data_IF_148243105775
#
_entry.id   IF_148243105775
#
_cell.length_a   1.000
_cell.length_b   1.000
_cell.length_c   1.000
_cell.angle_alpha   90.00
_cell.angle_beta   90.00
_cell.angle_gamma   90.00
#
_symmetry.space_group_name_H-M   'P 1'
#
loop_
_entity.id
_entity.type
_entity.pdbx_description
1 polymer ?
#
# COMPACT_ATOMS: atom_id res chain seq x y z
N UNK A 1 -25.23 10.28 -16.57
CA UNK A 1 -25.38 8.59 -17.17
C UNK A 1 -24.32 8.55 -15.75
N UNK A 2 -24.92 7.93 -14.61
CA UNK A 2 -23.84 7.21 -13.34
C UNK A 2 -22.93 6.25 -14.52
N UNK A 3 -21.58 6.31 -13.83
CA UNK A 3 -20.91 5.40 -14.15
C UNK A 3 -21.13 4.10 -13.44
N UNK A 4 -21.26 2.99 -14.00
CA UNK A 4 -21.75 1.66 -13.36
C UNK A 4 -20.12 1.23 -12.54
N UNK A 5 -19.15 1.84 -12.56
CA UNK A 5 -17.72 1.41 -12.50
C UNK A 5 -18.02 2.42 -11.10
N UNK A 6 -16.24 1.66 -10.20
CA UNK A 6 -16.11 2.54 -9.06
C UNK A 6 -14.89 3.36 -9.49
N UNK A 7 -14.96 4.60 -8.52
CA UNK A 7 -14.18 5.55 -9.06
C UNK A 7 -12.77 4.93 -7.95
N UNK A 8 -11.87 5.02 -8.06
CA UNK A 8 -10.52 4.66 -7.45
C UNK A 8 -9.66 5.81 -7.45
N UNK A 9 -9.73 6.63 -6.25
CA UNK A 9 -8.67 7.96 -6.12
C UNK A 9 -7.17 7.16 -5.78
N UNK A 10 -6.02 7.71 -6.01
CA UNK A 10 -4.67 7.15 -6.65
C UNK A 10 -3.67 8.38 -6.31
N UNK A 11 -2.80 8.18 -5.87
CA UNK A 11 -1.51 9.06 -6.22
C UNK A 11 -0.49 8.57 -7.73
N UNK A 12 -0.55 9.94 -8.44
CA UNK A 12 0.36 9.71 -9.94
C UNK A 12 1.85 10.15 -9.60
N UNK A 13 2.60 8.93 -10.65
CA UNK A 13 3.87 9.21 -10.31
C UNK A 13 4.38 9.40 -11.48
N UNK A 14 5.93 10.49 -11.83
CA UNK A 14 6.49 11.02 -12.78
C UNK A 14 6.98 9.67 -13.95
N UNK A 15 6.85 8.58 -13.37
CA UNK A 15 7.55 7.53 -13.56
C UNK A 15 7.01 7.02 -15.16
N UNK A 16 6.18 7.11 -15.13
CA UNK A 16 5.02 7.13 -16.42
C UNK A 16 4.16 7.76 -16.82
N UNK A 17 3.53 7.73 -18.03
CA UNK A 17 2.42 8.34 -18.23
C UNK A 17 1.90 7.45 -20.16
N UNK A 18 0.75 7.51 -19.90
CA UNK A 18 -0.04 7.87 -18.32
C UNK A 18 0.04 7.09 -17.14
N UNK A 19 0.13 8.04 -15.90
CA UNK A 19 0.12 7.15 -14.69
C UNK A 19 -0.34 5.68 -14.54
N UNK A 20 0.53 5.16 -13.27
CA UNK A 20 0.35 3.86 -13.16
C UNK A 20 0.72 3.73 -11.61
N UNK A 21 0.04 2.82 -10.47
CA UNK A 21 0.10 3.01 -9.31
C UNK A 21 1.80 2.56 -8.62
N UNK A 22 1.51 3.25 -7.67
CA UNK A 22 2.77 3.34 -6.93
C UNK A 22 2.61 2.89 -5.49
N UNK A 23 1.86 3.41 -4.59
CA UNK A 23 1.50 3.81 -3.61
C UNK A 23 1.24 2.27 -2.83
N UNK A 24 2.00 1.93 -1.98
CA UNK A 24 1.26 0.25 -1.11
C UNK A 24 0.27 0.62 -0.96
N UNK A 25 -0.44 1.63 -0.45
CA UNK A 25 -1.73 1.83 0.00
C UNK A 25 -2.65 1.43 -0.97
N UNK A 26 -2.21 1.99 -2.12
CA UNK A 26 -3.67 2.32 -3.15
C UNK A 26 -3.37 0.62 -3.67
N UNK A 27 -2.43 -0.01 -3.60
CA UNK A 27 -2.38 -1.00 -4.53
C UNK A 27 -2.87 -1.98 -3.58
N UNK A 28 -3.26 -2.03 -2.29
CA UNK A 28 -4.30 -3.09 -1.37
C UNK A 28 -5.50 -3.05 -1.92
N UNK A 29 -5.86 -1.83 -2.18
CA UNK A 29 -6.99 -1.76 -2.73
C UNK A 29 -7.96 -1.98 -4.56
N UNK A 30 -6.45 -1.91 -5.34
CA UNK A 30 -5.92 -2.33 -6.54
C UNK A 30 -6.27 -3.32 -6.97
N UNK A 31 -5.43 -3.96 -5.82
CA UNK A 31 -5.55 -5.82 -5.70
C UNK A 31 -6.85 -6.59 -5.63
N UNK A 32 -7.78 -6.11 -4.43
CA UNK A 32 -9.11 -6.45 -4.25
C UNK A 32 -10.12 -6.36 -5.42
N UNK A 33 -9.80 -5.24 -5.84
CA UNK A 33 -10.63 -4.78 -7.18
C UNK A 33 -10.37 -5.73 -8.44
N UNK A 34 -8.96 -6.08 -8.65
CA UNK A 34 -8.67 -6.93 -9.53
C UNK A 34 -8.63 -8.56 -9.74
N UNK A 35 -8.39 -8.38 -8.13
CA UNK A 35 -8.50 -9.88 -7.71
C UNK A 35 -10.59 -10.88 -7.93
N UNK A 36 -11.51 -9.73 -7.82
CA UNK A 36 -13.21 -9.11 -7.64
C UNK A 36 -13.22 -9.32 -8.91
N UNK A 37 -12.55 -8.95 -10.12
CA UNK A 37 -12.24 -8.47 -11.37
C UNK A 37 -13.88 -7.42 -11.36
N UNK A 38 -13.56 -6.66 -10.60
CA UNK A 38 -14.77 -5.44 -10.14
C UNK A 38 -14.26 -4.20 -11.41
N UNK A 39 -14.94 -4.03 -12.01
CA UNK A 39 -14.74 -2.77 -13.13
C UNK A 39 -14.82 -1.17 -12.43
N UNK A 40 -13.45 -0.74 -12.55
CA UNK A 40 -13.39 0.81 -11.40
C UNK A 40 -12.62 1.25 -12.65
N UNK A 41 -12.40 2.52 -12.43
CA UNK A 41 -11.78 3.87 -13.34
C UNK A 41 -10.82 4.47 -12.05
N UNK A 42 -9.62 4.98 -12.35
CA UNK A 42 -8.90 5.44 -12.00
C UNK A 42 -9.08 7.06 -11.57
N UNK A 43 -9.29 7.53 -10.39
CA UNK A 43 -9.04 9.19 -10.92
C UNK A 43 -7.86 9.86 -9.80
N UNK A 44 -6.53 10.22 -10.52
CA UNK A 44 -5.62 10.64 -10.18
C UNK A 44 -5.15 11.92 -9.49
N UNK A 45 -4.93 11.92 -8.26
CA UNK A 45 -4.82 13.46 -7.13
C UNK A 45 -3.49 13.42 -6.60
N UNK A 46 -2.98 14.82 -6.75
CA UNK A 46 -2.14 15.16 -6.00
C UNK A 46 -2.51 15.45 -4.57
N UNK A 47 -1.42 15.42 -3.95
CA UNK A 47 -1.42 15.46 -2.26
C UNK A 47 -2.28 16.57 -1.81
N UNK A 48 -2.00 17.98 -2.75
CA UNK A 48 -2.69 18.89 -2.70
C UNK A 48 -4.40 19.25 -2.80
N UNK A 49 -4.21 18.02 -3.64
CA UNK A 49 -6.08 18.12 -4.35
C UNK A 49 -7.14 17.11 -3.45
N UNK A 50 -6.13 15.91 -2.92
CA UNK A 50 -6.82 15.27 -2.09
C UNK A 50 -7.92 15.73 -0.99
N UNK A 51 -7.41 16.45 -0.15
CA UNK A 51 -8.20 17.08 0.97
C UNK A 51 -9.72 17.72 0.50
N UNK A 52 -9.44 18.50 -0.60
CA UNK A 52 -10.48 19.17 -0.80
C UNK A 52 -11.49 18.29 -1.79
N UNK A 53 -11.09 17.09 -2.61
CA UNK A 53 -11.62 16.06 -3.45
C UNK A 53 -12.61 15.58 -1.84
N UNK A 54 -11.73 14.72 -1.52
CA UNK A 54 -12.11 13.43 -0.40
C UNK A 54 -13.63 14.31 0.26
N UNK A 55 -13.10 15.50 0.48
CA UNK A 55 -13.78 16.45 1.70
C UNK A 55 -15.51 17.05 1.00
N UNK A 56 -15.41 17.42 -0.11
CA UNK A 56 -16.23 17.59 -1.07
C UNK A 56 -17.19 16.17 -1.42
N UNK A 57 -16.45 15.12 -1.48
CA UNK A 57 -17.37 13.96 -1.44
C UNK A 57 -18.23 13.86 -0.56
N UNK A 58 -17.88 14.39 0.50
CA UNK A 58 -18.77 13.75 2.01
C UNK A 58 -17.86 12.65 2.81
N UNK A 59 -16.20 12.59 2.29
CA UNK A 59 -15.70 11.61 3.67
C UNK A 59 -15.28 12.36 4.54
N UNK A 60 -15.51 11.50 5.92
CA UNK A 60 -15.06 12.18 7.13
C UNK A 60 -14.01 12.08 7.03
N UNK A 61 -12.96 12.76 7.54
CA UNK A 61 -11.54 13.04 7.74
C UNK A 61 -10.82 11.70 8.84
N UNK A 62 -10.10 10.85 8.84
CA UNK A 62 -9.64 9.81 9.88
C UNK A 62 -9.25 10.50 10.81
N UNK A 63 -9.56 9.84 11.98
CA UNK A 63 -9.40 9.82 13.29
C UNK A 63 -8.20 10.28 13.68
N UNK A 64 -8.07 11.49 14.90
CA UNK A 64 -6.84 12.28 14.68
C UNK A 64 -5.87 10.54 15.69
N UNK A 65 -4.56 11.55 15.82
CA UNK A 65 -3.90 10.25 16.27
C UNK A 65 -4.03 9.72 18.16
N UNK A 66 -4.46 8.82 18.26
CA UNK A 66 -4.19 9.16 19.99
C UNK A 66 -2.92 9.74 20.56
N UNK A 67 -3.75 10.24 21.62
CA UNK A 67 -2.68 11.27 22.26
C UNK A 67 -1.70 9.96 23.26
N UNK A 68 -0.84 10.51 22.71
CA UNK A 68 0.94 9.29 23.52
C UNK A 68 1.06 8.14 22.67
N UNK A 69 0.73 8.17 21.64
CA UNK A 69 1.34 7.24 20.82
C UNK A 69 1.89 7.94 19.63
N UNK A 70 3.63 7.28 20.13
CA UNK A 70 4.91 7.47 19.03
C UNK A 70 4.33 7.33 17.40
N UNK A 71 5.22 8.44 17.03
CA UNK A 71 4.78 8.34 15.34
C UNK A 71 4.60 9.95 15.20
N UNK A 72 4.23 10.17 13.70
CA UNK A 72 3.84 11.47 12.92
C UNK A 72 2.29 11.17 13.19
N UNK A 73 1.35 12.18 12.83
CA UNK A 73 0.08 12.87 12.82
C UNK A 73 -0.70 11.94 11.75
N UNK A 74 -1.62 10.95 11.00
CA UNK A 74 -2.15 10.58 10.02
C UNK A 74 -2.58 12.41 9.20
N UNK A 75 -2.92 12.10 8.10
CA UNK A 75 -3.25 12.87 7.21
C UNK A 75 -4.95 12.97 7.20
N UNK A 76 -5.57 13.70 7.59
CA UNK A 76 -6.88 13.85 7.64
C UNK A 76 -7.49 13.06 6.53
N UNK A 77 -7.09 13.13 5.34
CA UNK A 77 -7.43 12.63 3.84
C UNK A 77 -6.45 11.82 3.25
N UNK A 78 -6.69 11.02 3.19
CA UNK A 78 -5.72 9.80 2.28
C UNK A 78 -6.27 9.15 1.18
N UNK A 79 -5.38 8.40 0.46
CA UNK A 79 -5.37 7.36 -0.40
C UNK A 79 -5.41 6.17 0.07
N UNK A 80 -5.52 5.26 -0.29
CA UNK A 80 -6.93 5.00 -1.23
C UNK A 80 -7.99 6.25 -0.44
N UNK A 81 -9.04 6.09 -1.15
CA UNK A 81 -10.49 6.23 -1.27
C UNK A 81 -11.09 5.77 -2.65
N UNK A 82 -12.04 5.33 -2.51
CA UNK A 82 -13.84 5.35 -3.36
C UNK A 82 -14.88 5.73 -3.33
N UNK A 83 -15.51 5.58 -4.57
CA UNK A 83 -16.72 6.10 -4.57
C UNK A 83 -17.42 5.50 -5.50
N UNK A 84 -18.12 4.10 -4.98
CA UNK A 84 -18.83 3.60 -5.61
C UNK A 84 -20.44 3.89 -6.53
N UNK A 85 -20.56 3.40 -7.36
CA UNK A 85 -21.49 3.29 -8.44
C UNK A 85 -23.20 3.66 -8.00
N UNK A 86 -23.46 4.04 -6.83
CA UNK A 86 -24.73 4.15 -5.86
C UNK A 86 -24.26 5.48 -5.42
N UNK A 87 -22.85 6.09 -5.36
CA UNK A 87 -22.49 7.38 -4.69
C UNK A 87 -21.71 7.19 -3.35
N UNK A 88 -22.25 6.10 -2.95
CA UNK A 88 -21.24 5.54 -1.95
C UNK A 88 -19.93 5.72 -1.38
N UNK A 89 -19.09 6.46 -0.57
CA UNK A 89 -18.07 6.71 -0.57
C UNK A 89 -17.11 6.14 0.38
N UNK A 90 -16.10 5.58 0.50
CA UNK A 90 -15.14 5.22 1.46
C UNK A 90 -13.94 5.40 1.52
N UNK A 91 -12.73 5.52 2.70
CA UNK A 91 -11.27 5.59 2.36
C UNK A 91 -10.71 5.19 3.52
N UNK A 92 -9.46 4.62 3.86
CA UNK A 92 -8.66 3.84 4.31
C UNK A 92 -8.66 2.39 3.46
N UNK A 93 -7.65 1.40 2.81
CA UNK A 93 -7.39 0.16 2.46
C UNK A 93 -8.42 -0.86 3.35
N UNK A 94 -8.23 -0.54 4.60
CA UNK A 94 -8.85 -1.72 5.69
C UNK A 94 -9.97 -1.47 5.69
N UNK A 95 -10.98 -0.30 5.54
CA UNK A 95 -12.36 -0.02 5.69
C UNK A 95 -12.91 -0.63 4.11
N UNK A 96 -12.57 -0.13 3.35
CA UNK A 96 -12.53 -0.57 1.34
C UNK A 96 -12.75 -1.61 1.42
N UNK A 97 -11.77 -2.81 2.00
CA UNK A 97 -11.88 -4.53 1.70
C UNK A 97 -13.29 -5.22 2.20
N UNK A 98 -13.73 -4.76 3.58
CA UNK A 98 -15.19 -5.55 4.12
C UNK A 98 -16.26 -4.78 3.32
N UNK A 99 -15.72 -3.75 2.95
CA UNK A 99 -17.20 -2.91 2.09
C UNK A 99 -18.04 -3.54 0.84
N UNK A 100 -15.97 -3.96 0.05
CA UNK A 100 -15.92 -4.28 -1.65
C UNK A 100 -16.59 -5.91 -1.00
N UNK A 101 -15.87 -6.91 -0.14
CA UNK A 101 -16.75 -8.16 0.31
C UNK A 101 -17.94 -8.35 0.12
N UNK A 102 -18.31 -7.35 1.01
CA UNK A 102 -20.10 -7.27 1.38
C UNK A 102 -20.95 -6.86 0.05
N UNK A 103 -20.50 -6.03 -0.68
CA UNK A 103 -21.29 -5.37 -1.99
C UNK A 103 -21.49 -6.29 -3.11
N UNK A 104 -20.10 -7.03 -3.01
CA UNK A 104 -20.49 -8.16 -4.54
C UNK A 104 -19.69 -9.47 -3.49
N UNK A 105 -20.73 -9.87 -3.66
CA UNK A 105 -20.31 -11.37 -2.24
C UNK A 105 -20.44 -12.63 -3.66
N UNK A 106 -20.93 -12.07 -4.95
CA UNK A 106 -21.02 -13.27 -6.73
C UNK A 106 -19.49 -13.41 -6.88
N UNK A 107 -18.32 -12.38 -6.02
CA UNK A 107 -17.12 -12.81 -6.47
C UNK A 107 -16.38 -13.46 -5.12
N UNK A 108 -14.75 -13.93 -5.83
CA UNK A 108 -14.09 -14.33 -4.76
C UNK A 108 -13.67 -13.90 -3.61
N UNK A 109 -13.98 -15.04 -2.65
CA UNK A 109 -13.87 -13.81 -0.77
C UNK A 109 -12.22 -13.42 -0.54
N UNK A 110 -11.90 -12.64 0.27
CA UNK A 110 -10.60 -12.39 0.97
C UNK A 110 -10.94 -12.44 2.15
N UNK A 111 -11.64 -13.60 2.22
CA UNK A 111 -11.28 -14.54 4.14
C UNK A 111 -10.87 -13.36 5.12
N UNK A 112 -11.63 -12.45 5.17
CA UNK A 112 -11.30 -11.49 5.99
C UNK A 112 -10.96 -11.79 7.41
N UNK A 113 -12.52 -12.55 7.63
CA UNK A 113 -12.51 -13.20 9.25
C UNK A 113 -11.59 -14.17 10.02
N UNK A 114 -10.67 -14.72 9.07
CA UNK A 114 -9.73 -15.33 9.53
C UNK A 114 -8.31 -14.41 10.23
N UNK A 115 -8.31 -12.85 10.24
CA UNK A 115 -7.69 -11.87 10.76
C UNK A 115 -5.85 -11.97 9.94
N UNK A 116 -5.59 -12.90 9.13
CA UNK A 116 -4.32 -12.66 8.85
C UNK A 116 -3.87 -11.36 7.98
N UNK A 117 -4.87 -10.22 7.54
CA UNK A 117 -4.35 -9.38 7.24
C UNK A 117 -3.91 -8.14 8.17
N UNK A 118 -4.29 -9.07 9.88
CA UNK A 118 -3.68 -7.74 10.76
C UNK A 118 -2.76 -8.45 11.03
N UNK A 119 -1.96 -9.28 11.41
CA UNK A 119 -1.06 -9.84 11.60
C UNK A 119 0.09 -9.41 10.14
N UNK A 120 -0.17 -10.06 9.14
CA UNK A 120 0.74 -9.27 7.63
C UNK A 120 0.82 -7.72 8.15
N UNK A 121 -0.46 -7.31 8.80
CA UNK A 121 -0.17 -5.22 8.87
C UNK A 121 1.19 -5.51 9.93
N UNK A 122 1.02 -5.99 10.82
CA UNK A 122 1.71 -5.59 11.86
C UNK A 122 3.17 -6.08 11.74
N UNK A 123 3.49 -7.29 10.95
CA UNK A 123 4.78 -7.95 10.60
C UNK A 123 5.38 -6.97 9.32
N UNK A 124 4.78 -6.32 8.12
CA UNK A 124 4.77 -5.45 7.62
C UNK A 124 5.34 -4.17 8.35
N UNK A 125 5.21 -3.63 9.34
CA UNK A 125 5.00 -2.55 9.75
C UNK A 125 6.92 -2.40 10.32
N UNK A 126 7.11 -3.95 11.44
CA UNK A 126 8.54 -3.70 11.44
C UNK A 126 9.65 -4.20 10.46
N UNK A 127 9.06 -4.38 9.18
CA UNK A 127 10.00 -4.14 8.06
C UNK A 127 10.19 -3.13 7.33
N UNK A 128 8.65 -2.32 6.89
CA UNK A 128 9.10 -1.06 6.16
C UNK A 128 9.27 -0.28 7.30
N UNK A 129 9.25 0.44 8.51
CA UNK A 129 9.56 0.95 8.99
C UNK A 129 10.83 1.83 9.36
N UNK A 130 11.95 0.53 9.18
CA UNK A 130 13.33 0.68 9.24
C UNK A 130 13.74 1.24 8.05
N UNK A 131 13.33 0.45 6.99
CA UNK A 131 13.17 0.96 5.63
C UNK A 131 12.94 2.44 4.74
N UNK A 132 12.73 3.23 6.12
CA UNK A 132 12.18 4.60 5.69
C UNK A 132 13.46 5.94 4.97
N UNK A 133 14.31 5.32 5.65
CA UNK A 133 15.33 5.93 4.88
C UNK A 133 15.93 5.22 3.56
N UNK A 134 15.76 4.64 3.21
CA UNK A 134 15.79 3.95 2.07
C UNK A 134 14.96 4.25 0.90
N UNK A 135 13.69 4.27 1.68
CA UNK A 135 12.65 4.85 0.97
C UNK A 135 12.31 6.25 0.35
N UNK A 136 12.80 6.74 1.25
CA UNK A 136 12.06 8.61 1.24
C UNK A 136 12.48 9.11 0.36
N UNK A 137 14.21 8.86 0.39
CA UNK A 137 14.89 9.56 -1.00
C UNK A 137 14.20 9.13 -1.82
N UNK A 138 14.22 7.68 -2.30
CA UNK A 138 14.01 7.12 -3.76
C UNK A 138 12.33 7.72 -4.05
N UNK A 139 11.39 8.02 -3.04
CA UNK A 139 10.15 8.08 -3.48
C UNK A 139 10.01 9.32 -3.71
N UNK A 140 10.43 10.74 -2.77
CA UNK A 140 11.22 12.27 -3.36
C UNK A 140 12.21 12.14 -4.91
N UNK A 141 12.78 11.54 -5.05
CA UNK A 141 13.88 11.55 -6.23
C UNK A 141 12.96 10.87 -7.09
N UNK A 142 12.79 10.02 -7.53
CA UNK A 142 12.25 9.20 -8.39
C UNK A 142 10.87 8.98 -8.76
N UNK A 143 10.01 9.07 -7.90
CA UNK A 143 8.36 8.80 -8.22
C UNK A 143 7.62 9.84 -7.93
N UNK A 144 7.97 11.03 -7.20
CA UNK A 144 7.01 12.33 -7.12
C UNK A 144 7.04 13.00 -8.37
N UNK A 145 5.87 13.82 -8.76
CA UNK A 145 5.78 14.63 -9.71
C UNK A 145 6.62 16.10 -8.89
N UNK A 146 7.61 17.09 -9.82
CA UNK A 146 8.15 17.18 -9.59
C UNK A 146 7.47 18.79 -8.74
N UNK A 147 6.21 19.22 -9.10
CA UNK A 147 5.39 20.39 -8.66
C UNK A 147 5.33 19.81 -7.02
N UNK A 148 5.14 18.45 -6.39
CA UNK A 148 4.47 17.59 -5.98
C UNK A 148 5.84 17.59 -4.51
N UNK A 149 6.51 17.35 -4.59
CA UNK A 149 7.70 16.96 -4.35
C UNK A 149 8.08 18.10 -2.97
N UNK A 150 8.20 19.42 -3.35
CA UNK A 150 8.67 20.72 -2.39
C UNK A 150 8.16 20.36 -1.16
N UNK A 151 6.14 20.26 -1.45
CA UNK A 151 5.16 20.39 -0.33
C UNK A 151 5.92 18.81 0.30
N UNK A 152 5.72 17.45 -0.15
CA UNK A 152 6.33 16.50 0.45
C UNK A 152 7.45 16.27 1.12
N UNK A 153 8.34 17.03 0.54
CA UNK A 153 9.81 16.75 1.79
C UNK A 153 9.46 18.02 2.75
N UNK A 154 8.73 19.22 3.05
CA UNK A 154 8.63 19.74 3.65
C UNK A 154 7.91 19.13 5.01
N UNK A 155 6.68 18.58 4.64
CA UNK A 155 5.54 17.63 5.35
C UNK A 155 6.92 16.64 6.32
N UNK A 156 7.72 15.92 5.52
CA UNK A 156 8.37 14.53 5.97
C UNK A 156 9.55 15.23 6.89
N UNK A 157 10.50 15.80 6.29
CA UNK A 157 11.52 16.74 7.35
C UNK A 157 10.64 17.59 8.51
N UNK A 158 9.67 18.21 8.72
CA UNK A 158 8.85 18.64 9.84
C UNK A 158 8.87 17.23 11.00
N UNK A 159 8.42 16.51 10.17
CA UNK A 159 7.54 15.02 10.69
C UNK A 159 8.98 14.39 11.45
N UNK A 160 10.37 14.47 11.04
CA UNK A 160 11.06 13.71 11.65
C UNK A 160 12.20 14.53 12.06
N UNK A 161 12.20 16.01 12.04
CA UNK A 161 12.96 17.03 12.68
C UNK A 161 14.34 17.21 12.40
N UNK A 162 14.99 16.82 10.60
CA UNK A 162 16.00 16.51 10.15
C UNK A 162 15.75 16.31 8.47
N UNK A 163 16.83 16.65 7.87
CA UNK A 163 16.54 16.69 6.50
C UNK A 163 16.49 14.99 5.38
N UNK A 164 15.72 15.13 4.60
CA UNK A 164 15.72 13.43 4.08
C UNK A 164 17.38 13.44 3.95
N UNK A 165 18.07 14.01 3.36
CA UNK A 165 19.80 14.00 3.53
C UNK A 165 20.25 13.37 4.73
N UNK A 166 19.86 14.00 5.42
CA UNK A 166 20.34 13.30 6.81
C UNK A 166 19.67 12.46 7.55
N UNK A 167 18.62 11.57 7.40
CA UNK A 167 17.68 10.96 7.51
C UNK A 167 18.07 9.38 6.88
N UNK A 168 18.57 9.85 5.42
CA UNK A 168 19.38 8.96 4.58
C UNK A 168 20.73 8.56 5.22
N UNK A 169 21.58 9.35 5.26
CA UNK A 169 22.71 9.43 5.95
C UNK A 169 22.74 8.72 7.56
N UNK A 170 21.76 8.57 8.34
CA UNK A 170 21.74 8.44 9.49
C UNK A 170 20.76 7.28 9.38
N UNK A 171 20.06 6.94 9.04
CA UNK A 171 19.36 5.34 9.01
C UNK A 171 18.86 5.05 7.28
N UNK A 172 19.38 5.09 6.74
CA UNK A 172 19.40 4.67 4.99
C UNK A 172 20.58 3.23 5.12
N UNK A 173 20.86 3.10 3.68
CA UNK A 173 21.96 1.90 3.51
C UNK A 173 21.46 0.93 4.42
N UNK A 174 22.87 -0.15 4.36
CA UNK A 174 22.99 -0.82 5.03
C UNK A 174 22.66 -1.24 6.87
N UNK A 175 22.03 0.01 7.23
CA UNK A 175 21.49 0.11 8.35
C UNK A 175 20.04 0.25 8.54
N UNK A 176 19.35 0.75 7.23
CA UNK A 176 17.90 0.47 7.20
C UNK A 176 17.91 -1.11 6.89
N UNK A 177 18.54 -2.12 5.95
CA UNK A 177 18.43 -3.29 6.14
C UNK A 177 18.65 -4.13 7.19
N UNK A 178 19.91 -3.86 7.60
CA UNK A 178 19.85 -4.73 9.09
C UNK A 178 19.00 -4.50 10.21
N UNK A 179 18.35 -3.40 10.45
CA UNK A 179 17.15 -2.81 11.16
C UNK A 179 15.68 -3.85 10.94
N UNK A 180 15.64 -3.76 9.54
CA UNK A 180 14.72 -4.76 9.13
C UNK A 180 14.62 -6.44 8.81
N UNK A 181 15.99 -6.92 8.65
CA UNK A 181 15.95 -8.29 9.30
C UNK A 181 15.46 -9.19 10.02
N UNK A 182 14.94 -8.89 11.34
CA UNK A 182 13.58 -9.51 11.97
C UNK A 182 12.47 -9.66 11.47
N UNK A 183 12.52 -8.48 10.81
CA UNK A 183 10.90 -7.98 10.25
C UNK A 183 11.02 -9.34 8.94
N UNK A 184 12.02 -9.43 8.24
CA UNK A 184 11.87 -10.35 7.10
C UNK A 184 12.08 -12.16 7.89
N UNK A 185 12.43 -11.86 8.85
CA UNK A 185 12.37 -13.44 9.20
C UNK A 185 11.10 -13.81 9.53
N UNK A 186 10.45 -12.73 10.46
CA UNK A 186 9.36 -12.93 10.61
C UNK A 186 8.46 -12.88 9.81
N UNK A 187 8.34 -12.33 8.56
CA UNK A 187 7.62 -12.29 6.97
C UNK A 187 7.72 -13.72 6.80
N UNK A 188 9.27 -14.15 6.19
CA UNK A 188 9.17 -15.92 5.56
C UNK A 188 8.23 -16.75 6.57
N UNK A 189 8.37 -16.67 8.10
CA UNK A 189 7.96 -17.77 9.24
C UNK A 189 6.23 -17.83 8.80
N UNK A 190 6.05 -16.22 8.57
CA UNK A 190 4.68 -15.96 8.92
C UNK A 190 3.73 -16.85 7.38
N UNK A 191 4.40 -16.92 6.19
CA UNK A 191 4.30 -17.36 5.33
C UNK A 191 4.25 -18.80 4.96
N UNK A 192 5.11 -19.26 5.97
CA UNK A 192 4.86 -20.79 5.92
C UNK A 192 4.36 -21.69 6.69
N UNK A 193 4.25 -20.73 8.08
CA UNK A 193 3.63 -21.22 9.38
C UNK A 193 1.39 -21.33 9.16
N UNK A 194 0.97 -20.53 8.36
CA UNK A 194 -0.20 -20.50 7.77
C UNK A 194 -0.66 -21.11 6.81
N UNK A 195 0.39 -22.36 6.53
CA UNK A 195 -0.08 -23.09 4.76
C UNK A 195 -0.99 -24.29 5.22
N UNK A 196 -2.36 -24.48 4.69
CA UNK A 196 -2.90 -25.36 4.78
C UNK A 196 -2.47 -26.24 3.74
N UNK A 197 -1.92 -26.15 2.64
CA UNK A 197 -1.21 -27.32 1.37
C UNK A 197 -0.03 -26.32 1.11
N UNK A 198 0.83 -27.32 -0.32
CA UNK A 198 1.81 -26.44 -0.70
C UNK A 198 1.31 -25.34 -1.14
N UNK A 199 0.39 -24.62 -1.45
CA UNK A 199 0.04 -23.79 -2.57
C UNK A 199 0.54 -22.35 -2.06
N UNK A 200 0.87 -21.24 -2.75
CA UNK A 200 1.57 -19.91 -2.67
C UNK A 200 1.25 -18.90 -1.72
N UNK A 201 -0.30 -18.54 -1.31
CA UNK A 201 -0.65 -18.21 -0.38
C UNK A 201 -0.38 -18.21 1.16
N UNK A 202 -0.62 -17.36 1.84
CA UNK A 202 -1.10 -17.32 3.35
C UNK A 202 -1.29 -18.55 3.74
N UNK A 203 -2.64 -19.01 2.98
CA UNK A 203 -3.21 -20.32 3.19
C UNK A 203 -3.01 -21.30 2.81
N UNK A 204 -2.04 -21.46 2.32
CA UNK A 204 -1.69 -22.70 0.91
C UNK A 204 -2.23 -21.78 -0.03
N UNK A 205 -2.79 -23.06 -0.83
CA UNK A 205 -4.33 -22.39 -2.37
C UNK A 205 -5.14 -21.52 -1.93
N UNK A 206 -5.56 -21.17 -1.32
CA UNK A 206 -6.41 -20.04 -0.55
C UNK A 206 -5.78 -18.88 -0.52
N UNK A 207 -6.38 -17.93 -1.63
CA UNK A 207 -6.02 -16.25 -1.44
C UNK A 207 -7.09 -15.77 -0.30
N UNK A 208 -6.16 -15.07 0.37
CA UNK A 208 -7.02 -13.95 1.30
C UNK A 208 -6.33 -12.39 1.76
N UNK A 209 -7.36 -12.18 1.96
CA UNK A 209 -6.60 -9.89 2.03
C UNK A 209 -5.54 -10.24 2.72
N UNK A 210 -4.49 -10.63 3.34
CA UNK A 210 -3.50 -11.06 4.13
C UNK A 210 -2.25 -10.74 3.04
N UNK A 211 -2.59 -11.38 1.68
CA UNK A 211 -2.09 -11.38 0.83
C UNK A 211 -1.78 -10.54 -0.27
N UNK A 212 -2.74 -9.96 -0.22
CA UNK A 212 -2.86 -8.48 -0.67
C UNK A 212 -2.10 -7.07 -0.40
N UNK A 213 -1.98 -7.54 1.38
CA UNK A 213 -1.40 -6.57 2.19
C UNK A 213 0.40 -6.53 1.55
N UNK A 214 0.75 -7.81 1.23
CA UNK A 214 2.09 -7.99 1.53
C UNK A 214 2.58 -7.51 -0.02
N UNK A 215 1.33 -8.23 -1.09
CA UNK A 215 2.00 -8.00 -2.52
C UNK A 215 1.97 -6.83 -3.03
N UNK A 216 0.74 -5.71 -2.02
CA UNK A 216 1.04 -4.33 -2.55
C UNK A 216 1.78 -3.77 -1.83
N UNK A 217 2.94 -4.17 -0.85
CA UNK A 217 4.03 -3.82 -0.63
C UNK A 217 5.07 -4.12 -1.40
N UNK A 218 5.15 -5.26 -1.97
CA UNK A 218 6.36 -6.25 -2.69
C UNK A 218 6.13 -4.87 -4.25
N UNK A 219 5.24 -5.16 -4.53
CA UNK A 219 4.62 -4.05 -5.94
C UNK A 219 5.46 -2.93 -5.66
N UNK A 220 4.93 -2.04 -4.57
CA UNK A 220 5.19 -0.46 -4.23
C UNK A 220 6.71 -0.68 -3.98
N UNK A 221 7.44 -1.46 -3.99
CA UNK A 221 9.31 -1.59 -3.60
C UNK A 221 9.81 -1.60 -4.91
N UNK A 222 8.87 -2.34 -5.98
CA UNK A 222 9.49 -2.69 -7.36
C UNK A 222 9.34 -1.33 -8.32
N UNK A 223 7.88 -0.64 -7.86
CA UNK A 223 7.69 0.80 -8.52
C UNK A 223 8.66 2.16 -7.77
N UNK A 224 8.68 1.60 -7.09
CA UNK A 224 9.83 2.73 -5.99
C UNK A 224 11.21 2.54 -6.78
N UNK A 225 11.98 1.16 -6.50
CA UNK A 225 13.48 0.79 -7.47
C UNK A 225 13.41 -0.86 -7.55
N UNK A 226 13.45 -1.06 -8.95
CA UNK A 226 13.64 -2.32 -9.06
C UNK A 226 14.78 -3.08 -7.37
N UNK A 227 16.13 -2.93 -7.69
CA UNK A 227 16.74 -2.92 -6.39
C UNK A 227 16.33 -2.85 -5.79
N UNK A 228 15.64 -2.27 -5.10
CA UNK A 228 14.94 -2.25 -3.46
C UNK A 228 13.79 -3.62 -3.68
N UNK A 229 13.49 -3.71 -4.41
CA UNK A 229 12.52 -5.05 -4.37
C UNK A 229 13.34 -6.39 -4.78
N UNK A 230 14.13 -6.06 -5.75
CA UNK A 230 14.83 -7.82 -5.94
C UNK A 230 15.85 -8.02 -4.63
N UNK A 231 16.00 -6.58 -3.64
CA UNK A 231 16.90 -7.13 -2.21
C UNK A 231 15.96 -7.39 -1.07
N UNK A 232 14.89 -7.39 -1.52
CA UNK A 232 13.50 -7.50 -0.43
C UNK A 232 13.10 -8.66 -1.06
N UNK A 233 13.08 -9.47 -1.81
CA UNK A 233 12.57 -10.56 -1.66
C UNK A 233 13.29 -11.53 -2.12
N UNK A 234 14.92 -11.29 -2.21
CA UNK A 234 16.15 -11.97 -2.23
C UNK A 234 16.28 -12.43 -0.12
N UNK A 235 16.04 -11.32 0.43
CA UNK A 235 15.76 -11.47 1.86
C UNK A 235 14.80 -12.41 2.18
N UNK A 236 13.92 -12.64 1.39
CA UNK A 236 12.77 -13.63 1.55
C UNK A 236 11.95 -13.57 0.58
N UNK A 237 12.06 -15.14 0.45
CA UNK A 237 12.16 -15.30 -1.38
C UNK A 237 9.82 -16.32 -0.97
N UNK A 238 9.42 -16.45 0.13
CA UNK A 238 8.53 -16.68 -0.19
C UNK A 238 7.32 -15.20 -0.36
N UNK A 239 7.79 -14.15 -0.46
CA UNK A 239 7.70 -12.69 -0.52
C UNK A 239 7.54 -12.96 -1.95
N UNK A 240 8.73 -13.47 -3.19
CA UNK A 240 8.91 -13.56 -4.17
C UNK A 240 7.83 -14.36 -4.65
N UNK A 241 7.35 -15.74 -4.10
CA UNK A 241 6.34 -16.51 -4.67
C UNK A 241 5.02 -16.04 -4.78
N UNK A 242 4.59 -15.71 -3.41
CA UNK A 242 3.04 -14.74 -3.35
C UNK A 242 3.46 -13.91 -4.18
N UNK A 243 4.59 -12.74 -4.60
CA UNK A 243 4.12 -11.59 -5.13
C UNK A 243 3.82 -12.43 -6.92
N UNK A 244 4.73 -13.31 -7.53
CA UNK A 244 4.72 -13.80 -8.49
C UNK A 244 3.21 -14.78 -8.72
N UNK A 245 2.67 -15.19 -7.74
CA UNK A 245 1.41 -16.43 -7.48
C UNK A 245 0.16 -14.44 -7.68
N UNK A 246 0.58 -13.54 -7.93
CA UNK A 246 -0.75 -12.75 -7.58
C UNK A 246 -0.42 -11.55 -9.04
N UNK A 247 0.74 -11.92 -10.08
CA UNK A 247 1.24 -11.17 -11.06
C UNK A 247 -0.51 -11.33 -11.79
N UNK A 248 -1.28 -11.85 -12.00
CA UNK A 248 -2.04 -11.30 -12.72
C UNK A 248 -3.41 -10.34 -11.77
N UNK A 249 -2.96 -10.32 -11.07
CA UNK A 249 -3.99 -9.07 -10.40
C UNK A 249 -2.92 -7.99 -10.40
N UNK A 250 -2.10 -8.23 -10.76
CA UNK A 250 -0.96 -6.75 -10.86
C UNK A 250 -0.92 -6.45 -11.84
N UNK A 251 -1.92 -6.63 -13.32
CA UNK A 251 -1.76 -6.12 -14.53
C UNK A 251 -2.29 -5.03 -15.21
N UNK A 252 -3.33 -4.53 -14.31
CA UNK A 252 -4.45 -3.38 -14.44
C UNK A 252 -3.79 -2.52 -13.34
N UNK A 253 -2.76 -1.47 -13.20
CA UNK A 253 -2.17 -0.68 -12.37
C UNK A 253 -2.15 0.79 -12.80
N UNK A 254 -3.46 1.59 -13.66
CA UNK A 254 -4.07 2.10 -14.52
C UNK A 254 -5.02 3.07 -13.59
#
# INVERSE_FOLDING_TARGET
MSSDKITLFDLPSKKTTPPTCWSPNVWKTRLVLNYKKIPYTTQWLKHDEIEPTLSALGIPPNPPKPAGKPGPSPSPYTVPAIQLPDKSTAMDSAVIAPILEEKFPGTPSLHLENGMHEQASAILGQLAFPLLGVLYPRILRDVLLPEVAPGWRAKKEAAFGCTIEDFEAAKGGETAWKAAEPGFVAMAKFLEENKKDEGPFILGSQVCYGDFVIVAMAEALKRIGHDIYERAVTSCEEVRELHEACGPWLENDS
#
